data_IF_577767469270
#
_entry.id   IF_577767469270
#
_cell.length_a   1.000
_cell.length_b   1.000
_cell.length_c   1.000
_cell.angle_alpha   90.00
_cell.angle_beta   90.00
_cell.angle_gamma   90.00
#
_symmetry.space_group_name_H-M   'P 1'
#
loop_
_entity.id
_entity.type
_entity.pdbx_description
1 polymer ?
#
# COMPACT_ATOMS: atom_id res chain seq x y z
N UNK A 1 -13.95 -40.16 -73.50
CA UNK A 1 -13.72 -38.53 -73.55
C UNK A 1 -13.15 -37.97 -72.25
N UNK A 2 -12.34 -37.42 -71.96
CA UNK A 2 -11.92 -36.96 -71.20
C UNK A 2 -12.57 -35.50 -71.16
N UNK A 3 -13.55 -35.09 -70.24
CA UNK A 3 -13.56 -33.65 -69.99
C UNK A 3 -13.60 -33.11 -68.65
N UNK A 4 -12.63 -32.49 -68.34
CA UNK A 4 -12.36 -31.82 -66.85
C UNK A 4 -12.72 -30.23 -67.22
N UNK A 5 -13.91 -30.05 -66.01
CA UNK A 5 -14.39 -28.99 -65.49
C UNK A 5 -13.88 -28.84 -64.06
N UNK A 6 -13.12 -27.85 -63.92
CA UNK A 6 -12.48 -26.96 -62.75
C UNK A 6 -14.13 -26.21 -62.72
N UNK A 7 -14.77 -25.75 -61.40
CA UNK A 7 -15.62 -24.90 -61.37
C UNK A 7 -14.90 -24.41 -59.97
N UNK A 8 -14.91 -23.19 -59.68
CA UNK A 8 -14.21 -22.36 -58.97
C UNK A 8 -15.56 -21.68 -57.62
N UNK A 9 -14.63 -21.85 -56.72
CA UNK A 9 -15.72 -21.00 -55.86
C UNK A 9 -16.85 -19.97 -56.05
N UNK A 10 -17.44 -19.67 -55.08
CA UNK A 10 -18.27 -18.41 -54.42
C UNK A 10 -19.15 -19.17 -53.40
N UNK A 11 -18.48 -19.54 -52.27
CA UNK A 11 -19.27 -19.91 -50.71
C UNK A 11 -19.74 -18.81 -50.62
N UNK A 12 -20.62 -18.31 -50.26
CA UNK A 12 -21.69 -16.77 -49.99
C UNK A 12 -21.68 -16.85 -48.26
N UNK A 13 -20.96 -16.60 -48.15
CA UNK A 13 -21.23 -16.34 -46.42
C UNK A 13 -22.55 -15.53 -46.17
N UNK A 14 -22.95 -16.33 -45.79
CA UNK A 14 -24.77 -15.82 -45.47
C UNK A 14 -24.72 -15.28 -43.84
N UNK A 15 -24.50 -13.57 -43.85
CA UNK A 15 -24.40 -13.11 -42.43
C UNK A 15 -25.46 -13.79 -41.06
N UNK A 16 -24.97 -14.68 -40.29
CA UNK A 16 -25.56 -15.15 -39.02
C UNK A 16 -25.27 -14.74 -38.48
N UNK A 17 -26.02 -12.90 -38.12
CA UNK A 17 -25.89 -12.18 -36.70
C UNK A 17 -25.40 -13.17 -35.22
N UNK A 18 -24.29 -13.31 -34.71
CA UNK A 18 -24.82 -13.92 -33.63
C UNK A 18 -24.69 -12.97 -32.61
N UNK A 19 -25.71 -12.87 -32.36
CA UNK A 19 -26.51 -11.92 -31.02
C UNK A 19 -25.75 -12.20 -29.74
N UNK A 20 -24.41 -11.55 -29.29
CA UNK A 20 -23.96 -12.04 -28.16
C UNK A 20 -24.62 -11.12 -27.72
N UNK A 21 -25.59 -11.87 -26.30
CA UNK A 21 -26.14 -11.30 -25.38
C UNK A 21 -25.41 -10.27 -24.43
N UNK A 22 -25.72 -9.05 -24.34
CA UNK A 22 -24.87 -8.47 -24.18
C UNK A 22 -25.22 -8.09 -22.31
N UNK A 23 -24.51 -8.42 -21.77
CA UNK A 23 -24.93 -8.27 -20.33
C UNK A 23 -25.47 -6.76 -19.75
N UNK A 24 -26.62 -6.76 -19.07
CA UNK A 24 -27.42 -5.24 -19.00
C UNK A 24 -25.84 -4.34 -18.78
N UNK A 25 -25.60 -3.45 -19.53
CA UNK A 25 -24.12 -2.66 -19.29
C UNK A 25 -25.24 -1.15 -18.57
N UNK A 26 -24.66 -1.56 -17.26
CA UNK A 26 -25.55 0.09 -16.33
C UNK A 26 -25.30 1.55 -17.24
N UNK A 27 -26.56 1.53 -17.58
CA UNK A 27 -27.06 3.09 -18.08
C UNK A 27 -25.95 3.97 -17.50
N UNK A 28 -25.33 5.00 -17.70
CA UNK A 28 -24.62 6.03 -17.51
C UNK A 28 -25.45 6.90 -15.99
N UNK A 29 -26.40 6.94 -16.38
CA UNK A 29 -27.91 7.15 -15.26
C UNK A 29 -27.65 6.95 -13.83
N UNK A 30 -27.56 5.06 -13.95
CA UNK A 30 -27.10 4.00 -12.81
C UNK A 30 -26.29 4.34 -12.58
N UNK A 31 -25.09 4.28 -13.27
CA UNK A 31 -23.46 4.28 -12.99
C UNK A 31 -23.35 5.33 -11.87
N UNK A 32 -23.55 6.85 -12.48
CA UNK A 32 -23.96 8.20 -11.50
C UNK A 32 -24.18 7.73 -9.93
N UNK A 33 -25.52 6.69 -10.20
CA UNK A 33 -26.40 7.19 -8.88
C UNK A 33 -25.69 6.20 -7.95
N UNK A 34 -24.76 4.75 -8.54
CA UNK A 34 -24.34 4.04 -7.85
C UNK A 34 -23.17 4.82 -7.21
N UNK A 35 -22.51 5.57 -7.87
CA UNK A 35 -20.98 6.70 -7.15
C UNK A 35 -21.60 7.85 -6.21
N UNK A 36 -22.79 8.16 -6.53
CA UNK A 36 -23.02 8.72 -5.60
C UNK A 36 -23.79 8.19 -4.23
N UNK A 37 -24.56 7.10 -4.37
CA UNK A 37 -24.22 6.13 -3.60
C UNK A 37 -23.27 5.79 -2.62
N UNK A 38 -22.35 5.58 -3.16
CA UNK A 38 -21.04 5.12 -2.88
C UNK A 38 -20.04 6.07 -2.14
N UNK A 39 -20.12 7.19 -2.64
CA UNK A 39 -19.67 8.61 -1.81
C UNK A 39 -20.80 8.75 -0.58
N UNK A 40 -22.12 9.02 -0.52
CA UNK A 40 -22.39 8.71 0.60
C UNK A 40 -22.16 7.76 1.94
N UNK A 41 -22.08 6.49 1.17
CA UNK A 41 -21.48 5.24 2.38
C UNK A 41 -20.56 5.51 3.20
N UNK A 42 -19.11 6.25 2.28
CA UNK A 42 -18.25 6.14 2.85
C UNK A 42 -18.53 7.67 3.47
N UNK A 43 -19.00 8.77 3.53
CA UNK A 43 -19.38 9.53 4.23
C UNK A 43 -20.17 9.00 6.10
N UNK A 44 -21.01 8.30 5.42
CA UNK A 44 -21.64 7.09 6.67
C UNK A 44 -20.65 6.80 7.06
N UNK A 45 -19.56 5.87 6.85
CA UNK A 45 -18.81 5.04 7.12
C UNK A 45 -17.48 6.01 8.18
N UNK A 46 -17.66 6.76 7.85
CA UNK A 46 -16.53 7.66 8.43
C UNK A 46 -17.67 8.43 9.86
N UNK A 47 -18.52 8.91 9.70
CA UNK A 47 -19.34 9.47 10.52
C UNK A 47 -19.63 8.11 11.52
N UNK A 48 -19.81 6.92 10.78
CA UNK A 48 -19.80 5.72 12.34
C UNK A 48 -18.78 5.14 13.25
N UNK A 49 -17.78 5.21 11.75
CA UNK A 49 -16.49 4.99 12.75
C UNK A 49 -15.98 6.33 14.00
N UNK A 50 -16.33 7.22 13.58
CA UNK A 50 -16.10 8.31 14.73
C UNK A 50 -17.33 7.80 15.93
N UNK A 51 -18.55 8.01 15.85
CA UNK A 51 -19.48 7.25 16.60
C UNK A 51 -19.03 6.49 17.43
N UNK A 52 -18.54 4.39 16.54
CA UNK A 52 -17.92 3.64 17.01
C UNK A 52 -17.09 3.93 18.17
N UNK A 53 -15.64 4.88 17.57
CA UNK A 53 -14.82 5.07 18.76
C UNK A 53 -15.50 5.70 20.19
N UNK A 54 -15.86 6.50 19.84
CA UNK A 54 -16.74 7.49 20.68
C UNK A 54 -17.44 6.21 21.59
N UNK A 55 -18.24 5.74 21.33
CA UNK A 55 -18.91 4.59 22.00
C UNK A 55 -17.86 3.58 22.69
N UNK A 56 -17.00 3.17 22.10
CA UNK A 56 -15.90 2.52 22.72
C UNK A 56 -15.12 2.63 23.78
N UNK A 57 -14.51 4.26 23.91
CA UNK A 57 -14.08 5.26 24.74
C UNK A 57 -15.25 5.00 25.85
N UNK A 58 -16.47 5.67 26.08
CA UNK A 58 -17.67 5.52 27.04
C UNK A 58 -17.48 4.17 27.64
N UNK A 59 -17.54 2.80 26.95
CA UNK A 59 -17.46 1.84 27.51
C UNK A 59 -16.41 1.00 28.05
N UNK A 60 -15.20 1.89 27.99
CA UNK A 60 -14.10 1.33 28.28
C UNK A 60 -14.08 2.43 29.75
N UNK A 61 -14.66 3.65 29.93
CA UNK A 61 -14.38 4.45 30.84
C UNK A 61 -15.52 3.62 32.28
N UNK A 62 -16.85 3.40 31.96
CA UNK A 62 -17.90 2.85 32.32
C UNK A 62 -17.31 1.24 32.85
N UNK A 63 -16.32 0.51 32.25
CA UNK A 63 -15.87 -0.73 32.71
C UNK A 63 -14.73 -0.55 33.43
N UNK A 64 -14.07 0.71 33.78
CA UNK A 64 -12.79 1.03 34.44
C UNK A 64 -13.52 1.79 35.85
N UNK A 65 -14.89 2.43 35.80
CA UNK A 65 -15.54 2.67 37.01
C UNK A 65 -16.15 1.74 37.71
N UNK A 66 -16.38 0.58 36.54
CA UNK A 66 -17.60 -0.85 37.02
C UNK A 66 -16.12 -1.53 37.53
N UNK A 67 -15.10 -1.72 37.71
CA UNK A 67 -14.01 -2.42 38.47
C UNK A 67 -13.54 -2.24 39.16
N UNK A 68 -13.80 -0.53 39.88
CA UNK A 68 -13.62 0.33 41.11
C UNK A 68 -14.46 -0.07 41.73
N UNK A 69 -15.50 0.27 41.70
CA UNK A 69 -16.39 -0.07 42.54
C UNK A 69 -16.81 -1.35 42.80
N UNK A 70 -17.10 -2.21 41.93
CA UNK A 70 -16.87 -3.62 42.90
C UNK A 70 -15.49 -4.18 43.48
N UNK A 71 -14.81 -3.52 43.26
CA UNK A 71 -13.71 -3.38 44.78
C UNK A 71 -14.01 -2.76 46.17
N UNK A 72 -14.48 -1.45 45.84
CA UNK A 72 -15.26 -0.99 46.57
C UNK A 72 -16.06 -2.05 47.58
N UNK A 73 -16.62 -3.02 46.93
CA UNK A 73 -18.05 -3.27 47.44
C UNK A 73 -17.47 -4.39 47.51
N UNK A 74 -16.45 -5.09 47.57
CA UNK A 74 -15.28 -6.16 48.55
C UNK A 74 -15.39 -5.94 49.81
N UNK A 75 -14.55 -4.78 49.81
CA UNK A 75 -14.61 -3.97 51.32
C UNK A 75 -15.64 -3.53 51.69
N UNK A 76 -17.22 -3.56 51.81
CA UNK A 76 -18.44 -3.20 52.42
C UNK A 76 -18.78 -1.89 51.71
N UNK A 77 -17.68 -1.06 51.40
CA UNK A 77 -18.01 0.20 51.01
C UNK A 77 -19.32 1.09 50.38
N UNK A 78 -20.05 -0.37 49.67
CA UNK A 78 -21.15 0.13 48.27
C UNK A 78 -21.98 -1.03 48.63
N UNK A 79 -23.11 -0.76 48.32
CA UNK A 79 -24.32 -1.45 48.72
C UNK A 79 -24.54 -2.55 47.25
N UNK A 80 -24.30 -4.18 47.56
CA UNK A 80 -24.69 -4.69 46.09
C UNK A 80 -25.75 -4.18 45.07
N UNK A 81 -27.11 -3.24 45.46
CA UNK A 81 -28.30 -2.93 44.66
C UNK A 81 -27.49 -2.02 43.84
N UNK A 82 -26.67 -1.15 44.45
CA UNK A 82 -25.65 0.03 43.50
C UNK A 82 -24.86 -0.87 42.76
N UNK A 83 -24.27 -1.78 42.85
CA UNK A 83 -23.74 -2.74 42.06
C UNK A 83 -24.19 -3.08 41.21
N UNK A 84 -25.45 -3.74 41.25
CA UNK A 84 -26.22 -4.41 40.18
C UNK A 84 -26.77 -3.47 38.87
N UNK A 85 -27.26 -1.98 39.64
CA UNK A 85 -27.22 -1.25 38.58
C UNK A 85 -26.25 -0.93 37.77
N UNK A 86 -25.19 -0.57 38.40
CA UNK A 86 -23.98 -0.55 37.35
C UNK A 86 -23.50 -1.13 36.35
N UNK A 87 -23.26 -2.15 36.78
CA UNK A 87 -22.89 -3.57 35.83
C UNK A 87 -24.36 -3.08 34.93
N UNK A 88 -25.39 -3.41 34.93
CA UNK A 88 -26.70 -3.23 33.91
C UNK A 88 -26.23 -1.73 32.84
N UNK A 89 -26.11 -1.12 33.78
CA UNK A 89 -25.29 0.41 32.62
C UNK A 89 -24.45 0.03 32.28
N UNK A 90 -23.22 -0.57 32.58
CA UNK A 90 -21.94 -0.39 31.30
C UNK A 90 -21.70 -2.32 30.66
N UNK A 91 -23.15 -2.88 31.06
CA UNK A 91 -23.14 -3.67 29.85
C UNK A 91 -23.96 -2.69 28.98
N UNK A 92 -24.87 -2.20 29.42
CA UNK A 92 -25.70 -1.36 28.16
C UNK A 92 -24.93 -0.46 27.79
N UNK A 93 -24.07 -0.07 28.06
CA UNK A 93 -22.72 0.63 26.98
C UNK A 93 -22.08 0.02 26.34
N UNK A 94 -20.98 -1.27 26.87
CA UNK A 94 -21.01 -2.04 25.92
C UNK A 94 -21.59 -2.75 24.49
N UNK A 95 -22.78 -3.08 24.80
CA UNK A 95 -23.41 -3.00 23.95
C UNK A 95 -24.10 -2.37 22.78
N UNK A 96 -24.07 -1.27 23.12
CA UNK A 96 -23.99 0.45 22.58
C UNK A 96 -22.67 0.34 21.25
N UNK A 97 -21.82 -0.02 22.06
CA UNK A 97 -20.37 0.49 21.48
C UNK A 97 -20.22 -0.98 20.67
N UNK A 98 -20.69 -2.14 20.79
CA UNK A 98 -20.87 -3.40 19.77
C UNK A 98 -21.64 -2.90 18.62
N UNK A 99 -23.06 -2.14 18.57
CA UNK A 99 -24.20 -2.63 18.22
C UNK A 99 -23.00 -1.14 16.69
N UNK A 100 -22.42 -0.05 17.21
CA UNK A 100 -21.88 0.58 16.76
C UNK A 100 -20.96 0.11 15.55
N UNK A 101 -19.87 -0.10 16.72
CA UNK A 101 -18.72 -1.72 15.59
C UNK A 101 -19.77 -2.52 14.30
N UNK A 102 -21.11 -3.07 14.82
CA UNK A 102 -21.50 -4.03 13.69
C UNK A 102 -22.01 -2.57 12.47
N UNK A 103 -23.24 -1.59 12.96
CA UNK A 103 -23.06 -0.97 11.91
C UNK A 103 -22.07 -0.26 10.86
N UNK A 104 -20.44 -0.30 11.09
CA UNK A 104 -19.55 0.06 10.36
C UNK A 104 -19.20 -0.96 9.67
N UNK A 105 -19.21 -2.62 10.21
CA UNK A 105 -18.94 -3.27 9.10
C UNK A 105 -20.15 -3.94 8.45
N UNK A 106 -21.69 -3.12 8.39
CA UNK A 106 -22.42 -3.75 7.53
C UNK A 106 -22.71 -2.05 6.70
N UNK A 107 -22.00 -1.64 6.87
CA UNK A 107 -21.60 -0.19 5.66
C UNK A 107 -20.53 -0.20 5.19
N UNK A 108 -19.79 -1.13 5.61
CA UNK A 108 -18.68 -1.64 4.62
C UNK A 108 -18.71 -2.86 3.81
N UNK A 109 -19.50 -3.42 4.26
CA UNK A 109 -20.02 -4.53 3.62
C UNK A 109 -21.31 -4.23 2.32
N UNK A 110 -21.48 -3.12 2.75
CA UNK A 110 -22.89 -2.30 1.54
C UNK A 110 -22.14 -1.95 0.44
N UNK A 111 -20.72 -1.30 1.07
CA UNK A 111 -19.77 0.01 -0.06
C UNK A 111 -18.90 -1.28 -0.81
N UNK A 112 -18.65 -2.56 -0.20
CA UNK A 112 -18.02 -3.71 -0.70
C UNK A 112 -18.97 -4.26 -2.00
N UNK A 113 -20.48 -4.62 -1.64
CA UNK A 113 -21.50 -4.86 -3.05
C UNK A 113 -21.82 -3.67 -3.31
N UNK A 114 -21.63 -2.54 -3.52
CA UNK A 114 -21.67 -1.49 -4.88
C UNK A 114 -20.09 -1.03 -5.45
N UNK A 115 -19.23 -1.98 -4.82
CA UNK A 115 -17.86 -1.16 -5.34
C UNK A 115 -18.03 -2.50 -6.45
N UNK A 116 -18.87 -3.69 -5.71
CA UNK A 116 -18.84 -5.19 -6.63
C UNK A 116 -19.76 -5.20 -7.91
N UNK A 117 -20.88 -3.92 -7.95
CA UNK A 117 -22.01 -3.49 -8.86
C UNK A 117 -21.61 -2.45 -9.66
N UNK A 118 -20.46 -1.75 -9.13
CA UNK A 118 -19.42 -0.93 -9.88
C UNK A 118 -18.51 -1.49 -10.57
N UNK A 119 -18.49 -3.02 -10.87
CA UNK A 119 -17.21 -3.55 -11.40
C UNK A 119 -17.93 -3.43 -12.73
N UNK A 120 -17.16 -3.04 -13.64
CA UNK A 120 -17.76 -3.52 -15.13
C UNK A 120 -17.89 -4.48 -15.39
N UNK A 121 -19.35 -4.79 -15.94
CA UNK A 121 -18.96 -5.64 -17.43
C UNK A 121 -17.80 -5.81 -18.31
N UNK A 122 -16.69 -6.50 -17.98
CA UNK A 122 -15.47 -7.07 -18.60
C UNK A 122 -16.35 -6.28 -19.89
N UNK A 123 -16.21 -4.85 -20.38
CA UNK A 123 -16.50 -4.16 -21.75
C UNK A 123 -15.99 -4.91 -23.04
N UNK A 124 -16.72 -5.02 -23.75
CA UNK A 124 -15.98 -4.83 -25.04
C UNK A 124 -14.56 -4.56 -25.41
N UNK A 125 -14.02 -5.18 -25.36
CA UNK A 125 -12.52 -4.95 -25.12
C UNK A 125 -12.24 -3.50 -25.75
N UNK A 126 -11.83 -2.70 -24.75
CA UNK A 126 -11.44 -1.15 -25.19
C UNK A 126 -10.70 -0.59 -26.44
N UNK A 127 -10.73 -0.08 -27.32
CA UNK A 127 -9.76 0.16 -28.19
C UNK A 127 -8.85 0.66 -27.70
N UNK A 128 -7.41 0.34 -27.40
CA UNK A 128 -6.74 0.34 -26.04
C UNK A 128 -5.75 2.02 -26.22
N UNK A 129 -6.27 3.09 -27.40
CA UNK A 129 -5.46 3.88 -27.02
C UNK A 129 -5.36 5.19 -26.08
N UNK A 130 -6.30 5.16 -25.69
CA UNK A 130 -6.49 6.32 -24.26
C UNK A 130 -6.41 5.51 -23.07
N UNK A 131 -6.55 4.40 -22.48
CA UNK A 131 -6.55 4.49 -21.02
C UNK A 131 -5.29 3.94 -20.99
N UNK A 132 -4.01 3.62 -21.79
CA UNK A 132 -2.42 3.40 -21.81
C UNK A 132 -2.08 4.81 -22.02
N UNK A 133 -2.81 5.93 -22.95
CA UNK A 133 -1.86 7.58 -22.69
C UNK A 133 -1.90 7.57 -21.09
N UNK A 134 -2.83 7.72 -20.50
CA UNK A 134 -3.07 7.90 -18.85
C UNK A 134 -2.19 6.99 -18.23
N UNK A 135 -1.84 5.86 -18.24
CA UNK A 135 -1.06 5.02 -16.99
C UNK A 135 0.46 5.12 -17.93
N UNK A 136 1.48 6.07 -19.06
CA UNK A 136 2.30 5.73 -19.29
C UNK A 136 2.39 7.38 -19.05
N UNK A 137 1.30 8.43 -18.82
CA UNK A 137 1.85 9.73 -18.39
C UNK A 137 2.24 9.61 -16.89
N UNK A 138 1.32 8.82 -16.28
CA UNK A 138 1.56 8.14 -14.71
C UNK A 138 3.01 7.50 -14.49
N UNK A 139 3.03 6.68 -15.58
CA UNK A 139 4.77 5.65 -15.01
C UNK A 139 5.78 6.57 -15.57
N UNK A 140 5.53 7.61 -16.96
CA UNK A 140 6.52 8.81 -17.51
C UNK A 140 7.00 9.73 -15.85
N UNK A 141 5.80 9.95 -15.41
CA UNK A 141 6.35 10.61 -14.36
C UNK A 141 7.04 10.13 -12.75
N UNK A 142 6.31 9.02 -12.67
CA UNK A 142 7.26 8.20 -12.00
C UNK A 142 8.70 7.79 -12.40
N UNK A 143 8.90 7.65 -13.70
CA UNK A 143 10.42 7.22 -14.27
C UNK A 143 11.29 8.70 -13.67
N UNK A 144 10.41 9.80 -14.38
CA UNK A 144 11.46 11.03 -14.32
C UNK A 144 11.89 11.15 -12.38
N UNK A 145 11.02 10.82 -11.11
CA UNK A 145 11.08 11.11 -9.90
C UNK A 145 12.40 9.69 -9.33
N UNK A 146 12.11 8.34 -10.10
CA UNK A 146 12.92 7.38 -9.54
C UNK A 146 14.60 7.96 -10.12
N UNK A 147 14.72 8.55 -11.52
CA UNK A 147 15.50 8.17 -12.20
C UNK A 147 16.81 9.86 -11.58
N UNK A 148 16.03 10.69 -10.90
CA UNK A 148 16.61 11.42 -10.23
C UNK A 148 17.15 11.33 -8.80
N UNK A 149 16.26 10.45 -8.22
CA UNK A 149 16.61 9.64 -6.85
C UNK A 149 18.17 9.03 -7.37
N UNK A 150 18.38 8.07 -8.29
CA UNK A 150 18.52 7.26 -8.68
C UNK A 150 20.53 7.95 -9.17
N UNK A 151 20.42 9.09 -9.76
CA UNK A 151 21.34 9.92 -10.04
C UNK A 151 22.12 10.74 -9.00
N UNK A 152 21.21 10.80 -7.76
CA UNK A 152 21.75 11.13 -6.44
C UNK A 152 22.23 9.98 -5.12
N UNK A 153 21.61 9.11 -5.75
CA UNK A 153 22.12 7.80 -4.97
C UNK A 153 23.65 7.48 -5.23
N UNK A 154 23.76 7.56 -6.37
CA UNK A 154 25.28 7.33 -7.31
C UNK A 154 26.07 8.16 -7.15
N UNK A 155 25.87 9.31 -6.94
CA UNK A 155 26.53 10.41 -6.78
C UNK A 155 27.17 9.99 -4.94
N UNK A 156 25.94 10.12 -3.96
CA UNK A 156 25.92 9.55 -2.80
C UNK A 156 27.28 8.45 -2.67
N UNK A 157 27.12 7.14 -2.95
CA UNK A 157 27.57 5.88 -3.57
C UNK A 157 29.02 6.40 -3.92
N UNK A 158 29.70 7.15 -4.64
CA UNK A 158 30.71 7.61 -5.13
C UNK A 158 31.70 8.09 -3.52
N UNK A 159 30.94 9.41 -3.24
CA UNK A 159 31.09 10.07 -2.13
C UNK A 159 31.64 8.73 -0.99
N UNK A 160 30.87 8.49 -0.52
CA UNK A 160 30.73 7.43 0.23
C UNK A 160 32.06 6.29 -0.28
N UNK A 161 32.23 5.82 -1.46
CA UNK A 161 33.55 5.05 -1.79
C UNK A 161 34.67 5.65 -1.59
N UNK A 162 34.82 7.09 -1.66
CA UNK A 162 35.78 7.78 -1.70
C UNK A 162 36.31 7.99 -0.61
N UNK A 163 35.25 8.57 0.95
CA UNK A 163 35.95 8.07 2.01
C UNK A 163 35.79 6.97 2.48
N UNK A 164 35.42 5.78 2.23
CA UNK A 164 36.07 4.19 2.87
C UNK A 164 37.57 4.54 2.06
N UNK A 165 38.03 4.84 1.28
CA UNK A 165 39.50 4.69 0.61
C UNK A 165 39.95 5.83 1.50
N UNK A 166 40.07 6.54 1.78
CA UNK A 166 40.17 7.45 2.72
C UNK A 166 40.59 7.32 4.27
N UNK A 167 39.77 6.44 4.88
CA UNK A 167 39.43 5.83 6.24
C UNK A 167 40.57 4.28 5.99
N UNK A 168 40.31 3.69 5.28
CA UNK A 168 41.13 2.60 5.16
C UNK A 168 42.97 3.13 4.67
N UNK A 169 43.02 4.04 3.81
CA UNK A 169 44.69 4.57 3.65
C UNK A 169 44.92 5.19 5.17
N UNK A 170 44.03 5.68 6.07
CA UNK A 170 44.21 6.17 7.08
C UNK A 170 44.76 5.12 8.00
N UNK A 171 43.84 4.20 8.11
CA UNK A 171 44.11 3.03 9.50
C UNK A 171 45.39 2.07 8.40
N UNK A 172 45.41 2.20 7.25
CA UNK A 172 47.28 1.10 6.94
C UNK A 172 48.25 2.21 7.31
N UNK A 173 48.22 3.78 7.07
CA UNK A 173 48.88 4.65 7.45
C UNK A 173 49.42 4.63 9.33
N UNK A 174 48.48 4.28 9.81
CA UNK A 174 48.22 4.17 11.66
C UNK A 174 48.86 3.01 11.97
N UNK A 175 48.61 1.59 10.98
CA UNK A 175 49.48 0.40 11.25
C UNK A 175 50.79 0.48 11.07
N UNK A 176 51.13 0.94 9.93
CA UNK A 176 52.86 1.29 9.73
C UNK A 176 53.47 2.03 10.53
N UNK A 177 52.78 3.09 11.32
CA UNK A 177 53.14 4.25 12.48
C UNK A 177 53.12 2.99 13.85
N UNK A 178 52.49 1.71 13.69
CA UNK A 178 52.25 0.96 14.86
C UNK A 178 53.22 -0.07 14.44
N UNK A 179 53.88 -0.16 13.84
CA UNK A 179 54.94 -1.14 13.49
C UNK A 179 56.29 -0.65 14.04
N UNK A 180 56.35 0.59 13.61
CA UNK A 180 57.47 2.10 14.77
C UNK A 180 57.33 1.43 15.78
N UNK A 181 56.63 1.24 17.07
CA UNK A 181 56.41 1.57 18.26
C UNK A 181 55.76 3.06 19.09
N UNK A 182 55.38 3.37 17.53
CA UNK A 182 54.90 5.12 17.94
C UNK A 182 53.00 5.32 18.22
N UNK A 183 52.52 4.29 18.38
CA UNK A 183 51.09 4.80 18.86
C UNK A 183 50.62 4.66 20.33
N UNK A 184 49.48 5.23 20.43
CA UNK A 184 48.54 4.99 21.69
C UNK A 184 47.80 4.38 21.38
N UNK A 185 47.52 3.48 23.20
CA UNK A 185 46.59 2.38 23.04
C UNK A 185 45.14 3.25 22.48
N UNK A 186 44.52 2.26 21.89
CA UNK A 186 43.17 2.20 20.90
C UNK A 186 43.09 3.04 19.70
N UNK A 187 44.12 3.59 19.01
CA UNK A 187 44.46 4.24 17.88
C UNK A 187 44.12 3.45 17.04
N UNK A 188 44.33 1.70 16.71
CA UNK A 188 44.27 0.52 15.78
C UNK A 188 43.21 0.53 15.67
N UNK A 189 42.62 -0.01 16.82
CA UNK A 189 40.85 -0.10 17.05
C UNK A 189 39.90 1.15 16.34
N UNK A 190 40.49 2.25 16.92
CA UNK A 190 39.32 3.12 16.72
C UNK A 190 39.51 3.67 15.01
N UNK A 191 40.55 3.52 14.23
CA UNK A 191 41.19 3.70 12.96
C UNK A 191 40.58 2.31 12.23
N UNK A 192 40.62 0.93 12.40
CA UNK A 192 40.15 -0.14 12.18
C UNK A 192 38.81 0.32 12.49
N UNK A 193 37.41 0.43 13.28
CA UNK A 193 36.21 0.59 13.46
C UNK A 193 36.09 1.73 12.23
N UNK A 194 36.67 3.11 11.78
CA UNK A 194 36.24 4.12 11.34
C UNK A 194 36.51 3.46 9.82
N UNK A 195 37.34 2.81 9.40
CA UNK A 195 37.48 2.28 7.77
C UNK A 195 36.31 1.19 7.83
N UNK A 196 35.73 -0.06 8.88
CA UNK A 196 34.83 -0.47 8.84
C UNK A 196 33.66 0.18 8.28
N UNK A 197 33.43 0.91 9.10
CA UNK A 197 31.75 1.88 9.45
C UNK A 197 31.94 2.50 7.93
N UNK A 198 32.91 3.09 7.37
CA UNK A 198 32.99 3.37 5.99
C UNK A 198 32.88 2.69 5.06
N UNK A 199 33.12 1.51 5.10
CA UNK A 199 33.48 0.76 3.80
C UNK A 199 31.78 -0.02 4.19
N UNK A 200 31.11 -0.09 5.41
CA UNK A 200 29.99 -0.29 5.34
C UNK A 200 28.79 0.32 4.61
N UNK A 201 29.33 1.65 5.09
CA UNK A 201 28.17 3.20 4.19
C UNK A 201 28.50 2.67 2.54
N UNK A 202 29.66 3.06 2.28
CA UNK A 202 30.09 2.74 0.87
C UNK A 202 28.98 1.34 0.07
N UNK A 203 29.11 0.16 0.82
CA UNK A 203 28.50 -0.69 0.12
C UNK A 203 26.71 -0.83 0.33
N UNK A 204 26.93 -0.20 1.11
CA UNK A 204 24.56 0.39 1.29
C UNK A 204 24.50 1.32 0.61
N UNK A 205 25.35 2.12 0.47
CA UNK A 205 25.04 3.44 -0.70
C UNK A 205 24.69 2.67 -1.99
N UNK A 206 26.16 2.13 -2.52
CA UNK A 206 25.90 1.01 -3.90
C UNK A 206 24.94 0.17 -4.25
N UNK A 207 24.66 -0.36 -2.95
CA UNK A 207 23.39 -0.94 -2.87
C UNK A 207 22.27 0.03 -3.48
N UNK A 208 22.19 0.35 -2.68
CA UNK A 208 20.60 1.08 -2.97
C UNK A 208 20.99 2.26 -4.92
N UNK A 209 21.97 2.22 -4.79
CA UNK A 209 22.21 2.97 -6.51
C UNK A 209 22.02 1.61 -7.51
N UNK A 210 21.74 0.95 -7.41
CA UNK A 210 21.95 -0.50 -7.91
C UNK A 210 20.20 -0.66 -7.72
N UNK A 211 19.64 -0.49 -7.08
CA UNK A 211 18.33 -1.33 -6.96
C UNK A 211 17.68 0.12 -7.38
N UNK A 212 18.00 1.25 -7.39
CA UNK A 212 17.27 2.72 -7.92
C UNK A 212 17.17 2.21 -10.00
N UNK A 213 18.77 2.06 -9.73
CA UNK A 213 18.67 1.81 -11.46
C UNK A 213 18.32 0.63 -12.50
N UNK A 214 17.90 -0.95 -11.49
CA UNK A 214 16.97 -1.32 -11.72
C UNK A 214 15.40 -1.50 -12.17
N UNK A 215 14.97 -0.26 -11.28
CA UNK A 215 13.72 -0.23 -10.86
C UNK A 215 13.43 1.09 -12.22
N UNK A 216 14.59 2.12 -12.21
CA UNK A 216 14.30 3.10 -13.75
C UNK A 216 14.51 2.02 -15.02
N UNK A 217 14.96 0.48 -15.00
CA UNK A 217 14.71 -0.17 -16.01
C UNK A 217 13.49 -0.78 -16.36
N UNK A 218 13.20 -1.25 -15.06
CA UNK A 218 11.52 -1.58 -15.13
C UNK A 218 10.75 -0.82 -15.57
N UNK A 219 10.73 0.37 -14.91
CA UNK A 219 10.00 1.44 -15.31
C UNK A 219 9.73 2.04 -17.11
N UNK A 220 10.75 1.76 -17.29
CA UNK A 220 11.32 2.28 -18.43
C UNK A 220 10.92 0.87 -19.55
N UNK A 221 10.66 -0.39 -19.32
CA UNK A 221 10.53 -1.34 -20.17
C UNK A 221 8.95 -1.49 -19.76
N UNK A 222 8.06 -0.99 -18.78
CA UNK A 222 7.01 -1.37 -18.68
C UNK A 222 5.97 -0.08 -19.60
N UNK A 223 6.81 0.88 -19.98
CA UNK A 223 6.58 2.12 -20.65
C UNK A 223 6.30 1.85 -22.13
N UNK A 224 7.36 1.00 -22.54
CA UNK A 224 7.93 0.84 -23.67
C UNK A 224 6.72 -0.65 -23.86
N UNK A 225 5.95 -1.25 -22.95
CA UNK A 225 5.77 -2.44 -23.38
C UNK A 225 3.79 -1.91 -23.49
N UNK A 226 3.58 -0.69 -23.05
CA UNK A 226 2.12 0.37 -23.39
C UNK A 226 2.36 0.90 -24.63
N UNK A 227 3.57 1.52 -25.09
CA UNK A 227 3.82 2.31 -26.37
C UNK A 227 3.75 1.44 -27.43
N UNK A 228 3.39 0.08 -27.67
CA UNK A 228 3.25 -0.84 -28.20
C UNK A 228 1.78 -1.27 -28.67
#
# INVERSE_FOLDING_TARGET
>A
MIRFLLAASVFVFLGGAVATATAPQLDPKQAAELKAKLDKLTADVQKATADAKKAGEEAKVAADELAKLVEAGKLGKINGAVLEQLKVKAGETQAAAEAAKAKVKELETAIAEIKAKLKPVPPPAPTAPEADAKVIAELKEKLAKVTAEAEKATAEAKKAADAAKVATDEHAKILEVAMRGRVLPGTIEKAEAKAKEAQAAADAAKKKATELEATVADLKAKIKALEK
#
